data_IF_412676851575
#
_entry.id   IF_412676851575
#
_cell.length_a   1.000
_cell.length_b   1.000
_cell.length_c   1.000
_cell.angle_alpha   90.00
_cell.angle_beta   90.00
_cell.angle_gamma   90.00
#
_symmetry.space_group_name_H-M   'P 1'
#
loop_
_entity.id
_entity.type
_entity.pdbx_description
1 polymer ?
#
# COMPACT_ATOMS: atom_id res chain seq x y z
N UNK A 1 112.51 -46.05 -63.66
CA UNK A 1 112.31 -44.67 -63.44
C UNK A 1 111.06 -44.47 -63.32
N UNK A 2 110.02 -45.18 -63.63
CA UNK A 2 108.60 -45.68 -63.93
C UNK A 2 107.66 -45.44 -63.14
N UNK A 3 107.97 -46.42 -62.02
CA UNK A 3 106.76 -47.01 -60.75
C UNK A 3 106.69 -46.05 -59.88
N UNK A 4 107.83 -44.43 -59.24
CA UNK A 4 107.34 -43.28 -58.51
C UNK A 4 106.85 -42.57 -58.82
N UNK A 5 106.45 -42.48 -60.21
CA UNK A 5 105.60 -41.18 -61.02
C UNK A 5 104.31 -41.73 -60.67
N UNK A 6 104.08 -43.07 -61.11
CA UNK A 6 102.64 -43.77 -61.18
C UNK A 6 102.50 -43.85 -59.55
N UNK A 7 103.04 -43.74 -59.09
CA UNK A 7 102.68 -43.60 -57.34
C UNK A 7 102.24 -42.30 -56.51
N UNK A 8 102.75 -41.17 -56.90
CA UNK A 8 102.43 -40.35 -56.70
C UNK A 8 101.49 -39.71 -57.21
N UNK A 9 101.44 -39.80 -58.58
CA UNK A 9 99.74 -40.11 -59.23
C UNK A 9 98.40 -40.07 -58.74
N UNK A 10 98.71 -42.01 -58.29
CA UNK A 10 97.63 -42.45 -57.28
C UNK A 10 97.51 -41.55 -56.35
N UNK A 11 98.61 -41.52 -55.64
CA UNK A 11 98.32 -40.15 -54.28
C UNK A 11 97.49 -38.87 -54.65
N UNK A 12 98.30 -38.05 -55.47
CA UNK A 12 97.66 -37.21 -55.69
C UNK A 12 95.88 -36.97 -56.09
N UNK A 13 95.10 -38.34 -56.90
CA UNK A 13 93.84 -38.41 -57.43
C UNK A 13 93.16 -39.09 -56.23
N UNK A 14 94.30 -39.69 -55.00
CA UNK A 14 93.19 -39.84 -53.53
C UNK A 14 92.96 -38.60 -52.70
N UNK A 15 94.07 -37.92 -52.90
CA UNK A 15 94.36 -36.65 -51.98
C UNK A 15 92.87 -35.95 -52.64
N UNK A 16 92.19 -35.76 -54.04
CA UNK A 16 91.61 -34.92 -54.88
C UNK A 16 90.46 -35.22 -54.32
N UNK A 17 90.64 -36.86 -54.26
CA UNK A 17 89.66 -37.63 -54.47
C UNK A 17 88.47 -37.18 -52.82
N UNK A 18 89.59 -37.32 -51.91
CA UNK A 18 89.23 -36.95 -50.71
C UNK A 18 89.00 -35.43 -50.12
N UNK A 19 89.43 -34.57 -50.79
CA UNK A 19 89.36 -33.11 -50.81
C UNK A 19 87.76 -32.75 -51.29
N UNK A 20 88.01 -33.59 -52.76
CA UNK A 20 86.18 -33.40 -52.98
C UNK A 20 84.92 -33.65 -52.35
N UNK A 21 85.30 -35.10 -51.51
CA UNK A 21 84.66 -35.71 -50.76
C UNK A 21 84.38 -35.08 -49.33
N UNK A 22 85.22 -34.31 -48.62
CA UNK A 22 85.22 -33.12 -47.60
C UNK A 22 84.58 -31.89 -48.19
N UNK A 23 85.13 -31.46 -48.98
CA UNK A 23 84.40 -30.31 -49.81
C UNK A 23 82.46 -30.57 -49.54
N UNK A 24 82.24 -32.03 -49.89
CA UNK A 24 80.34 -32.36 -50.23
C UNK A 24 80.39 -32.19 -48.42
N UNK A 25 80.95 -33.00 -47.92
CA UNK A 25 80.71 -33.14 -46.54
C UNK A 25 80.27 -31.77 -45.25
N UNK A 26 81.42 -30.86 -45.92
CA UNK A 26 81.52 -29.46 -45.30
C UNK A 26 80.03 -28.60 -45.60
N UNK A 27 79.46 -28.85 -47.13
CA UNK A 27 78.27 -27.97 -47.65
C UNK A 27 77.04 -28.78 -47.03
N UNK A 28 76.53 -29.95 -46.69
CA UNK A 28 75.64 -30.96 -46.34
C UNK A 28 76.00 -30.46 -44.67
N UNK A 29 76.83 -30.26 -44.32
CA UNK A 29 77.11 -29.70 -42.47
C UNK A 29 76.38 -28.67 -42.60
N UNK A 30 76.77 -27.73 -43.31
CA UNK A 30 76.45 -26.28 -43.03
C UNK A 30 74.98 -25.83 -44.02
N UNK A 31 74.34 -26.58 -44.89
CA UNK A 31 72.99 -26.58 -45.13
C UNK A 31 71.95 -26.73 -43.90
N UNK A 32 72.83 -27.96 -43.40
CA UNK A 32 72.14 -28.65 -42.13
C UNK A 32 72.03 -27.32 -40.85
N UNK A 33 72.71 -26.75 -40.95
CA UNK A 33 72.82 -25.88 -39.73
C UNK A 33 71.71 -24.66 -40.28
N UNK A 34 72.15 -24.38 -41.10
CA UNK A 34 71.05 -23.53 -41.79
C UNK A 34 69.57 -23.67 -41.46
N UNK A 35 69.26 -24.48 -42.12
CA UNK A 35 68.07 -25.42 -41.75
C UNK A 35 67.77 -25.51 -40.52
N UNK A 36 67.85 -25.96 -39.68
CA UNK A 36 68.07 -25.90 -38.11
C UNK A 36 67.65 -24.73 -37.51
N UNK A 37 68.84 -24.11 -37.81
CA UNK A 37 68.68 -22.29 -37.12
C UNK A 37 66.96 -21.93 -38.03
N UNK A 38 66.95 -21.92 -39.25
CA UNK A 38 65.23 -21.54 -39.63
C UNK A 38 63.85 -22.01 -39.07
N UNK A 39 64.30 -23.23 -39.06
CA UNK A 39 63.38 -24.32 -38.02
C UNK A 39 63.11 -23.56 -36.80
N UNK A 40 64.21 -23.38 -35.85
CA UNK A 40 64.19 -22.60 -34.35
C UNK A 40 63.65 -21.22 -34.20
N UNK A 41 64.24 -20.48 -35.48
CA UNK A 41 63.38 -19.09 -35.83
C UNK A 41 61.88 -19.05 -35.97
N UNK A 42 61.63 -20.00 -37.20
CA UNK A 42 59.99 -20.67 -37.16
C UNK A 42 59.27 -21.02 -35.55
N UNK A 43 59.95 -21.87 -34.66
CA UNK A 43 58.92 -22.16 -33.61
C UNK A 43 59.31 -21.36 -32.25
N UNK A 44 60.06 -20.28 -32.89
CA UNK A 44 60.33 -18.86 -31.26
C UNK A 44 59.07 -18.17 -32.08
N UNK A 45 58.97 -17.87 -33.06
CA UNK A 45 58.11 -17.26 -33.65
C UNK A 45 56.56 -17.48 -33.41
N UNK A 46 56.42 -18.70 -33.58
CA UNK A 46 54.56 -19.07 -33.63
C UNK A 46 54.83 -19.42 -32.17
N UNK A 47 55.79 -19.34 -31.12
CA UNK A 47 55.81 -19.68 -29.94
C UNK A 47 55.25 -17.88 -29.14
N UNK A 48 56.33 -17.16 -30.01
CA UNK A 48 56.01 -15.93 -29.50
C UNK A 48 54.00 -15.06 -29.66
N UNK A 49 54.18 -15.98 -31.17
CA UNK A 49 52.88 -15.29 -31.48
C UNK A 49 51.49 -15.94 -30.37
N UNK A 50 51.76 -17.06 -29.96
CA UNK A 50 51.08 -17.51 -29.19
C UNK A 50 50.88 -16.96 -27.55
N UNK A 51 51.63 -16.75 -27.41
CA UNK A 51 51.77 -15.85 -26.25
C UNK A 51 51.64 -14.49 -25.79
N UNK A 52 51.54 -13.49 -27.19
CA UNK A 52 51.26 -12.53 -27.58
C UNK A 52 49.61 -12.58 -27.65
N UNK A 53 49.14 -13.31 -28.54
CA UNK A 53 47.52 -13.64 -28.19
C UNK A 53 46.42 -14.01 -26.97
N UNK A 54 47.94 -14.61 -26.86
CA UNK A 54 46.76 -14.88 -25.23
C UNK A 54 47.18 -13.68 -23.85
N UNK A 55 48.50 -12.61 -23.87
CA UNK A 55 48.41 -11.91 -23.19
C UNK A 55 47.36 -10.86 -23.48
N UNK A 56 46.50 -10.38 -24.88
CA UNK A 56 46.15 -9.83 -25.30
C UNK A 56 44.66 -10.31 -24.91
N UNK A 57 44.07 -11.63 -25.10
CA UNK A 57 42.98 -11.97 -24.46
C UNK A 57 43.20 -12.07 -23.08
N UNK A 58 43.55 -12.15 -22.14
CA UNK A 58 43.72 -12.00 -20.58
C UNK A 58 43.79 -10.23 -20.81
N UNK A 59 44.03 -9.56 -20.92
CA UNK A 59 44.15 -8.12 -20.92
C UNK A 59 42.60 -7.45 -21.33
N UNK A 60 42.24 -8.26 -22.21
CA UNK A 60 40.83 -7.88 -22.68
C UNK A 60 39.83 -8.65 -21.39
N UNK A 61 40.05 -9.58 -21.08
CA UNK A 61 39.00 -9.78 -20.14
C UNK A 61 39.37 -9.19 -18.76
N UNK A 62 40.72 -8.73 -18.48
CA UNK A 62 40.92 -7.89 -17.31
C UNK A 62 40.43 -7.11 -17.60
N UNK A 63 39.97 -5.79 -18.21
CA UNK A 63 39.54 -4.29 -19.00
C UNK A 63 38.15 -4.91 -18.85
N UNK A 64 37.27 -6.14 -18.85
CA UNK A 64 36.07 -6.07 -19.51
C UNK A 64 35.49 -6.03 -17.94
N UNK A 65 36.23 -7.13 -17.26
CA UNK A 65 36.47 -7.16 -16.09
C UNK A 65 36.35 -6.14 -14.78
N UNK A 66 37.05 -4.87 -15.09
CA UNK A 66 37.56 -3.55 -14.68
C UNK A 66 36.31 -2.86 -14.98
N UNK A 67 36.04 -2.75 -15.91
CA UNK A 67 34.60 -1.96 -16.45
C UNK A 67 33.28 -2.56 -15.69
N UNK A 68 33.19 -3.90 -15.29
CA UNK A 68 31.94 -4.59 -14.97
C UNK A 68 31.54 -4.16 -13.17
N UNK A 69 33.41 -3.87 -12.86
CA UNK A 69 33.22 -4.04 -11.29
C UNK A 69 32.16 -2.84 -10.72
N UNK A 70 32.13 -1.66 -11.36
CA UNK A 70 31.17 -0.54 -10.94
C UNK A 70 30.12 -0.62 -11.18
N UNK A 71 29.57 -1.01 -12.42
CA UNK A 71 28.16 -1.65 -12.59
C UNK A 71 27.47 -2.48 -11.62
N UNK A 72 28.42 -3.53 -11.15
CA UNK A 72 27.97 -4.30 -10.07
C UNK A 72 28.07 -3.75 -8.61
N UNK A 73 29.11 -2.82 -8.12
CA UNK A 73 28.46 -2.41 -7.28
C UNK A 73 27.64 -1.52 -6.91
N UNK A 74 27.51 -0.30 -8.12
CA UNK A 74 25.89 0.15 -8.16
C UNK A 74 24.73 -0.81 -8.13
N UNK A 75 24.31 -1.73 -8.91
CA UNK A 75 23.54 -2.68 -8.97
C UNK A 75 23.36 -3.29 -7.77
N UNK A 76 24.07 -3.58 -6.83
CA UNK A 76 24.08 -4.71 -5.49
C UNK A 76 23.95 -2.96 -4.20
N UNK A 77 24.36 -1.93 -4.32
CA UNK A 77 24.01 -0.29 -3.61
C UNK A 77 22.74 -0.36 -3.87
N UNK A 78 22.09 -0.07 -5.17
CA UNK A 78 20.46 0.16 -5.33
C UNK A 78 20.00 -0.84 -4.36
N UNK A 79 20.43 -1.97 -5.06
CA UNK A 79 19.07 -3.09 -4.56
C UNK A 79 19.26 -3.27 -2.66
N UNK A 80 20.41 -2.88 -2.57
CA UNK A 80 20.69 -2.63 -0.36
C UNK A 80 19.87 -1.64 -0.38
N UNK A 81 19.93 -0.52 -1.00
CA UNK A 81 19.02 0.87 -1.09
C UNK A 81 17.85 0.38 -0.89
N UNK A 82 17.11 0.09 -2.00
CA UNK A 82 16.06 0.01 -2.09
C UNK A 82 14.93 -1.01 -0.98
N UNK A 83 16.08 -1.73 -0.42
CA UNK A 83 15.60 -2.99 0.42
C UNK A 83 15.29 -2.35 2.05
N UNK A 84 16.27 -1.54 2.18
CA UNK A 84 16.36 -0.83 3.33
C UNK A 84 15.14 0.39 3.08
N UNK A 85 15.01 1.32 2.28
CA UNK A 85 13.79 2.27 2.38
C UNK A 85 12.67 1.12 2.56
N UNK A 86 12.33 0.66 1.81
CA UNK A 86 10.98 -0.60 1.95
C UNK A 86 10.73 -1.34 3.53
N UNK A 87 11.38 -1.61 3.80
CA UNK A 87 12.07 -1.98 4.97
C UNK A 87 11.68 -0.87 6.28
N UNK A 88 12.60 0.43 6.17
CA UNK A 88 12.14 0.67 7.21
C UNK A 88 10.49 2.07 7.03
N UNK A 89 10.23 2.23 5.26
CA UNK A 89 9.14 2.41 5.36
C UNK A 89 7.53 1.63 5.75
N UNK A 90 7.94 0.13 5.96
CA UNK A 90 6.91 -0.71 6.56
C UNK A 90 6.95 -0.80 7.79
N UNK A 91 8.30 -0.48 8.55
CA UNK A 91 8.38 -0.21 9.80
C UNK A 91 7.73 1.99 10.43
N UNK A 92 8.02 2.47 9.58
CA UNK A 92 7.29 3.76 9.81
C UNK A 92 5.55 3.54 9.80
N UNK A 93 5.19 3.10 8.61
CA UNK A 93 4.00 2.89 8.54
C UNK A 93 3.07 2.10 9.51
N UNK A 94 3.89 0.84 10.47
CA UNK A 94 3.03 0.20 11.38
C UNK A 94 3.37 0.79 12.24
N UNK A 95 4.11 1.60 12.85
CA UNK A 95 3.98 2.59 14.28
C UNK A 95 3.06 3.63 13.57
N UNK A 96 3.05 4.50 12.58
CA UNK A 96 2.40 5.23 12.56
C UNK A 96 0.31 4.45 12.13
N UNK A 97 0.22 3.33 12.14
CA UNK A 97 -0.66 2.79 12.01
C UNK A 97 -1.76 2.85 13.45
N UNK A 98 0.12 2.37 14.15
CA UNK A 98 -0.41 1.88 15.74
C UNK A 98 -0.70 3.03 16.46
N UNK A 99 -0.58 4.18 16.69
CA UNK A 99 -0.37 5.35 17.08
C UNK A 99 -1.80 5.89 16.61
N UNK A 100 -2.46 5.79 15.13
CA UNK A 100 -3.34 6.26 15.34
C UNK A 100 -4.66 5.46 15.53
N UNK A 101 -4.27 3.90 15.52
CA UNK A 101 -5.56 3.65 16.58
C UNK A 101 -5.83 4.04 17.58
N UNK A 102 -4.43 4.23 18.48
CA UNK A 102 -4.81 4.37 19.73
C UNK A 102 -5.06 6.05 20.07
N UNK A 103 -4.93 7.41 19.32
CA UNK A 103 -5.24 8.48 19.06
C UNK A 103 -7.41 8.17 19.29
N UNK A 104 -7.53 7.12 18.16
CA UNK A 104 -8.92 7.12 18.03
C UNK A 104 -9.41 6.58 18.66
N UNK A 105 -8.87 5.58 19.55
CA UNK A 105 -9.36 4.86 20.70
C UNK A 105 -9.67 5.82 21.56
N UNK A 106 -8.35 6.47 22.55
CA UNK A 106 -8.76 7.68 23.58
C UNK A 106 -9.35 8.84 22.77
N UNK A 107 -9.45 8.83 21.45
CA UNK A 107 -10.87 9.95 20.85
C UNK A 107 -12.19 9.54 21.14
N UNK A 108 -12.14 8.49 20.51
CA UNK A 108 -13.56 7.63 21.06
C UNK A 108 -14.42 7.56 22.68
N UNK A 109 -13.12 7.28 23.99
CA UNK A 109 -13.21 7.28 25.10
C UNK A 109 -14.06 8.57 25.47
N UNK A 110 -12.73 9.28 24.83
CA UNK A 110 -12.97 10.65 25.83
C UNK A 110 -14.66 11.39 25.14
N UNK A 111 -14.81 11.47 23.82
CA UNK A 111 -16.76 11.93 23.71
C UNK A 111 -17.49 10.30 23.68
N UNK A 112 -16.97 9.58 24.34
CA UNK A 112 -18.08 8.38 24.53
C UNK A 112 -19.39 9.35 25.30
N UNK A 113 -18.55 9.65 26.78
CA UNK A 113 -19.15 9.97 28.17
C UNK A 113 -20.28 11.02 27.87
N UNK A 114 -20.15 12.20 26.64
CA UNK A 114 -20.56 13.26 26.21
C UNK A 114 -21.80 12.55 25.50
N UNK A 115 -21.16 12.28 24.06
CA UNK A 115 -22.56 11.60 23.81
C UNK A 115 -23.99 10.43 24.31
N UNK A 116 -23.43 9.65 25.34
CA UNK A 116 -24.33 9.09 25.75
C UNK A 116 -25.17 10.16 27.15
N UNK A 117 -24.49 10.96 27.47
CA UNK A 117 -25.00 12.04 28.58
C UNK A 117 -26.05 12.53 27.75
N UNK A 118 -26.09 13.33 26.92
CA UNK A 118 -26.66 13.88 25.67
C UNK A 118 -27.69 13.05 25.14
N UNK A 119 -27.75 11.79 25.02
CA UNK A 119 -28.46 11.03 24.48
C UNK A 119 -29.83 10.81 25.69
N UNK A 120 -28.71 10.12 26.61
CA UNK A 120 -30.17 10.49 28.05
C UNK A 120 -30.97 11.39 28.87
N UNK A 121 -30.33 12.94 28.52
CA UNK A 121 -30.75 13.95 28.73
C UNK A 121 -32.01 13.97 27.66
N UNK A 122 -31.81 14.05 26.38
CA UNK A 122 -32.42 13.89 25.22
C UNK A 122 -33.72 13.11 25.81
N UNK A 123 -33.65 11.82 25.84
CA UNK A 123 -34.84 10.77 26.13
C UNK A 123 -35.58 11.05 27.72
N UNK A 124 -34.84 11.57 28.39
CA UNK A 124 -35.51 12.21 29.96
C UNK A 124 -36.31 13.31 29.26
N UNK A 125 -36.35 13.98 28.95
CA UNK A 125 -36.59 15.37 28.25
C UNK A 125 -38.01 14.80 27.59
N UNK A 126 -37.88 13.86 26.42
CA UNK A 126 -39.18 13.48 26.00
C UNK A 126 -39.53 12.48 26.88
N UNK A 127 -39.43 11.93 28.01
CA UNK A 127 -40.25 11.24 28.59
C UNK A 127 -41.06 12.14 29.83
N UNK A 128 -40.40 13.14 30.54
CA UNK A 128 -40.72 14.50 31.19
C UNK A 128 -42.25 14.78 30.29
N UNK A 129 -41.69 15.51 29.08
CA UNK A 129 -43.07 15.82 28.32
C UNK A 129 -43.68 15.31 27.86
N UNK A 130 -44.15 13.39 28.05
CA UNK A 130 -45.06 12.72 27.90
C UNK A 130 -45.79 12.68 29.00
N UNK A 131 -45.11 12.52 30.37
CA UNK A 131 -45.13 12.23 31.68
C UNK A 131 -46.20 13.95 31.90
N UNK A 132 -45.60 14.89 31.81
CA UNK A 132 -46.72 16.40 31.88
C UNK A 132 -47.46 16.49 31.45
N UNK A 133 -47.71 15.80 30.02
CA UNK A 133 -49.19 15.74 29.40
C UNK A 133 -50.22 15.19 30.18
N UNK A 134 -49.77 13.77 30.68
CA UNK A 134 -50.57 13.17 31.64
C UNK A 134 -51.45 14.07 33.18
N UNK A 135 -50.03 14.67 33.73
CA UNK A 135 -50.16 15.10 34.95
C UNK A 135 -50.48 16.50 34.68
N UNK A 136 -50.96 17.18 33.54
CA UNK A 136 -51.50 18.66 33.46
C UNK A 136 -52.64 18.97 34.23
N UNK A 137 -54.10 18.41 33.91
CA UNK A 137 -55.19 18.20 34.79
C UNK A 137 -54.79 18.62 36.55
N UNK A 138 -53.64 18.12 37.00
CA UNK A 138 -53.80 18.40 38.39
C UNK A 138 -52.36 19.65 38.37
N UNK A 139 -52.46 20.74 37.07
CA UNK A 139 -51.45 21.34 37.16
C UNK A 139 -51.90 22.89 38.07
N UNK A 140 -51.95 23.63 38.62
CA UNK A 140 -52.49 24.81 39.35
C UNK A 140 -52.65 26.01 38.71
N UNK A 141 -52.48 25.96 37.35
CA UNK A 141 -53.24 26.78 36.12
C UNK A 141 -53.82 26.26 35.07
N UNK A 142 -54.38 24.66 35.20
CA UNK A 142 -55.24 24.29 34.67
C UNK A 142 -56.53 24.62 34.58
N UNK A 143 -57.37 25.36 33.73
CA UNK A 143 -58.22 26.11 33.72
C UNK A 143 -59.85 25.03 34.17
N UNK A 144 -60.32 23.91 34.25
CA UNK A 144 -61.35 22.64 34.13
C UNK A 144 -61.04 22.07 35.26
N UNK A 145 -61.90 21.40 35.38
CA UNK A 145 -62.06 20.07 36.71
C UNK A 145 -61.26 19.18 36.21
N UNK A 146 -59.95 18.43 37.16
CA UNK A 146 -59.47 17.47 36.52
C UNK A 146 -60.19 16.08 36.48
N UNK A 147 -61.56 16.00 36.61
CA UNK A 147 -62.04 14.92 36.95
C UNK A 147 -62.72 14.66 35.71
N UNK A 148 -63.04 15.78 35.08
CA UNK A 148 -63.68 15.98 33.35
C UNK A 148 -62.92 16.13 32.22
N UNK A 149 -61.52 15.92 32.69
CA UNK A 149 -60.43 15.98 31.48
C UNK A 149 -60.15 14.21 31.47
N UNK A 150 -59.96 14.05 29.95
CA UNK A 150 -59.77 12.73 29.79
C UNK A 150 -58.63 12.45 28.44
N UNK A 151 -57.70 12.29 28.90
CA UNK A 151 -56.27 12.17 27.90
C UNK A 151 -56.43 11.13 26.94
N UNK A 152 -56.13 11.19 26.02
CA UNK A 152 -55.92 10.81 24.31
C UNK A 152 -54.92 10.18 23.80
N UNK A 153 -53.93 11.34 24.12
CA UNK A 153 -52.68 11.30 23.31
C UNK A 153 -52.59 11.86 21.91
N UNK A 154 -52.06 10.97 21.16
CA UNK A 154 -51.51 10.80 19.58
C UNK A 154 -53.05 10.49 18.82
N UNK A 155 -53.72 11.46 18.19
CA UNK A 155 -52.68 12.97 17.41
C UNK A 155 -53.21 14.11 18.29
N UNK A 156 -53.88 14.06 19.42
CA UNK A 156 -54.23 15.66 20.35
C UNK A 156 -54.34 14.73 21.51
N UNK A 157 -53.36 15.54 22.83
CA UNK A 157 -53.45 15.09 24.01
C UNK A 157 -54.43 14.87 25.04
N UNK A 158 -55.43 15.49 25.00
CA UNK A 158 -56.59 15.25 25.75
C UNK A 158 -58.20 16.07 25.56
N UNK A 159 -59.29 15.20 25.48
CA UNK A 159 -60.73 16.09 25.62
C UNK A 159 -61.35 16.52 26.84
N UNK A 160 -61.91 17.45 27.28
CA UNK A 160 -62.31 18.21 28.58
C UNK A 160 -63.96 18.24 28.19
N UNK A 161 -64.63 17.61 28.88
CA UNK A 161 -66.17 17.63 28.81
C UNK A 161 -66.78 18.15 30.12
N UNK A 162 -66.45 19.70 29.95
CA UNK A 162 -66.86 20.60 31.39
C UNK A 162 -68.13 20.69 31.34
N UNK A 163 -68.34 20.52 32.91
CA UNK A 163 -70.11 20.53 33.19
C UNK A 163 -70.82 19.22 33.29
N UNK A 164 -69.89 17.60 32.90
CA UNK A 164 -71.11 16.78 32.73
C UNK A 164 -70.66 16.53 34.48
N UNK A 165 -69.52 16.12 35.46
CA UNK A 165 -70.52 15.85 36.62
C UNK A 165 -71.52 16.59 37.44
N UNK A 166 -72.18 17.84 36.85
CA UNK A 166 -73.46 18.79 37.38
C UNK A 166 -74.40 17.86 36.40
N UNK A 167 -74.08 17.24 35.48
CA UNK A 167 -75.25 17.02 34.86
C UNK A 167 -76.52 17.76 34.18
N UNK A 168 -75.25 18.57 33.77
CA UNK A 168 -75.68 20.75 32.92
C UNK A 168 -75.24 20.04 31.56
N UNK A 169 -75.56 21.38 30.88
CA UNK A 169 -75.10 21.68 29.65
C UNK A 169 -73.40 21.35 29.50
N UNK A 170 -72.81 20.32 28.32
CA UNK A 170 -71.45 19.36 28.73
C UNK A 170 -70.93 20.49 27.16
N UNK A 171 -69.93 21.51 27.62
CA UNK A 171 -68.82 22.54 26.63
C UNK A 171 -67.73 20.99 26.47
N UNK A 172 -67.65 20.64 25.30
CA UNK A 172 -66.26 19.91 24.79
C UNK A 172 -65.24 20.45 24.18
N UNK A 173 -63.99 20.51 24.63
CA UNK A 173 -62.79 21.31 24.83
C UNK A 173 -61.51 19.89 23.99
N UNK A 174 -61.04 20.15 22.54
CA UNK A 174 -60.35 19.35 22.28
C UNK A 174 -58.98 20.06 22.72
N UNK A 175 -57.94 19.34 23.78
CA UNK A 175 -56.88 20.34 23.71
C UNK A 175 -55.69 19.91 23.56
N UNK A 176 -54.62 20.67 23.07
CA UNK A 176 -52.99 20.08 22.63
C UNK A 176 -52.35 20.73 23.79
N UNK A 177 -51.23 20.55 24.28
CA UNK A 177 -50.53 20.46 25.98
C UNK A 177 -48.94 20.97 24.96
N UNK A 178 -48.55 22.05 24.80
CA UNK A 178 -47.38 22.65 24.65
C UNK A 178 -46.60 22.87 26.20
N UNK A 179 -45.88 22.17 25.77
CA UNK A 179 -44.40 22.23 26.85
C UNK A 179 -43.37 23.10 26.25
N UNK A 180 -43.35 24.26 26.85
CA UNK A 180 -42.80 24.99 25.69
C UNK A 180 -42.74 25.79 24.73
N UNK A 181 -42.07 25.96 23.58
CA UNK A 181 -41.84 26.74 22.03
C UNK A 181 -42.19 26.00 21.10
N UNK A 182 -43.27 24.82 21.08
CA UNK A 182 -43.42 23.64 20.19
C UNK A 182 -44.63 24.27 19.83
N UNK A 183 -44.56 24.51 18.30
CA UNK A 183 -45.72 24.22 17.68
C UNK A 183 -46.29 22.95 17.12
N UNK A 184 -47.53 23.90 16.80
CA UNK A 184 -48.75 22.15 16.36
C UNK A 184 -47.97 21.33 15.49
N UNK A 185 -47.82 20.07 15.58
CA UNK A 185 -47.56 19.33 14.22
C UNK A 185 -48.82 19.35 13.12
N UNK A 186 -48.33 19.13 11.76
CA UNK A 186 -49.37 18.69 10.84
C UNK A 186 -50.98 18.31 11.13
N UNK A 187 -50.50 17.14 11.49
CA UNK A 187 -52.08 16.27 12.14
C UNK A 187 -52.17 16.96 13.18
N UNK A 188 -52.13 17.70 14.07
CA UNK A 188 -52.68 18.62 14.97
C UNK A 188 -53.46 19.81 14.32
N UNK A 189 -52.93 20.22 13.39
CA UNK A 189 -53.16 21.27 12.88
C UNK A 189 -54.41 21.40 12.05
N UNK A 190 -54.59 20.22 11.37
CA UNK A 190 -55.54 19.79 10.74
C UNK A 190 -56.77 19.40 11.16
N UNK A 191 -56.09 19.31 12.74
CA UNK A 191 -58.05 19.17 13.73
C UNK A 191 -57.68 19.91 14.14
N UNK A 192 -57.48 20.82 14.53
CA UNK A 192 -58.08 22.02 14.77
C UNK A 192 -58.55 22.63 14.18
N UNK A 193 -57.73 22.52 12.79
CA UNK A 193 -58.68 23.74 11.81
C UNK A 193 -60.10 22.85 11.31
N UNK A 194 -60.29 21.44 11.59
CA UNK A 194 -61.45 20.58 11.43
C UNK A 194 -62.71 21.04 12.68
N UNK A 195 -62.32 21.36 14.05
CA UNK A 195 -62.83 21.63 15.15
C UNK A 195 -63.27 23.08 14.48
N UNK A 196 -62.15 24.19 14.17
CA UNK A 196 -62.44 25.37 13.74
C UNK A 196 -63.92 25.66 12.49
N UNK A 197 -63.95 24.58 11.67
CA UNK A 197 -64.61 24.88 10.40
C UNK A 197 -65.94 23.78 10.57
N UNK A 198 -66.38 23.35 12.01
CA UNK A 198 -67.56 22.81 12.66
C UNK A 198 -67.40 21.42 12.22
N UNK A 199 -66.62 20.73 11.68
CA UNK A 199 -66.36 19.38 11.36
C UNK A 199 -66.81 18.20 12.24
N UNK A 200 -66.83 18.78 13.24
CA UNK A 200 -67.09 17.32 14.33
C UNK A 200 -69.09 17.19 14.62
N UNK A 201 -68.92 15.91 14.38
CA UNK A 201 -70.38 15.38 14.32
C UNK A 201 -70.44 14.30 15.29
N UNK A 202 -71.45 14.13 16.03
CA UNK A 202 -71.89 12.64 16.98
C UNK A 202 -72.45 11.49 15.89
N UNK A 203 -72.03 10.48 16.20
CA UNK A 203 -72.45 9.06 15.74
C UNK A 203 -72.37 7.90 16.62
N UNK A 204 -73.56 7.31 16.92
CA UNK A 204 -73.52 6.37 17.62
C UNK A 204 -73.45 5.05 16.67
N UNK A 205 -72.23 3.67 17.16
CA UNK A 205 -72.17 2.53 16.39
C UNK A 205 -72.29 1.59 17.46
N UNK A 206 -73.59 0.67 17.48
CA UNK A 206 -73.96 -0.40 17.61
C UNK A 206 -73.06 -1.24 17.24
N UNK A 207 -71.90 -2.20 17.57
CA UNK A 207 -71.92 -3.51 17.03
C UNK A 207 -72.19 -4.47 18.19
#
# INVERSE_FOLDING_TARGET
METSTILAFIIAIIFFILYYFRGQEIKVIKNREVLLMKESETLQFERETFFRKEIEDIQSKLNDTYKNIPILANQQFDEFKNNEIESLRAVLSAAAAKTALADLEAWKTKYEMFYRQDAINRSQSVILGKVTEHLIPFHQNFPFNPKEARFIGSPIDMIVFEGIENEDVVDIYILEIKTGKSSLSKRQRLIRDAVENDRVSWRELNV
#
